data_IF_822154973402
#
_entry.id   IF_822154973402
#
_cell.length_a   1.000
_cell.length_b   1.000
_cell.length_c   1.000
_cell.angle_alpha   90.00
_cell.angle_beta   90.00
_cell.angle_gamma   90.00
#
_symmetry.space_group_name_H-M   'P 1'
#
loop_
_entity.id
_entity.type
_entity.pdbx_description
1 polymer ?
#
# COMPACT_ATOMS: atom_id res chain seq x y z
N UNK A 1 14.05 0.01 -9.64
CA UNK A 1 13.81 1.85 -9.02
C UNK A 1 15.32 2.30 -7.79
N UNK A 2 15.53 0.82 -6.51
CA UNK A 2 16.46 1.09 -5.93
C UNK A 2 17.60 1.13 -6.62
N UNK A 3 17.77 0.16 -7.82
CA UNK A 3 19.02 -0.18 -8.64
C UNK A 3 19.38 1.45 -9.59
N UNK A 4 18.30 1.79 -9.62
CA UNK A 4 18.51 3.38 -10.33
C UNK A 4 18.48 4.24 -9.89
N UNK A 5 18.82 4.28 -8.38
CA UNK A 5 18.81 5.68 -7.78
C UNK A 5 20.49 5.95 -7.29
N UNK A 6 20.92 7.08 -7.77
CA UNK A 6 22.16 7.69 -7.42
C UNK A 6 22.04 7.74 -5.53
N UNK A 7 23.44 7.06 -4.89
CA UNK A 7 23.44 7.23 -3.54
C UNK A 7 21.90 7.06 -2.55
N UNK A 8 21.27 5.33 -2.90
CA UNK A 8 20.42 4.58 -2.38
C UNK A 8 20.30 4.76 -0.66
N UNK A 9 21.20 5.21 0.00
CA UNK A 9 21.24 5.52 1.44
C UNK A 9 20.73 6.23 2.10
N UNK A 10 20.60 7.18 1.34
CA UNK A 10 20.58 8.63 1.54
C UNK A 10 19.12 9.35 1.25
N UNK A 11 19.18 8.94 -0.02
CA UNK A 11 18.30 9.29 -1.20
C UNK A 11 16.61 8.64 -1.09
N UNK A 12 16.50 7.04 -0.99
CA UNK A 12 15.46 6.49 -0.35
C UNK A 12 14.73 6.69 0.74
N UNK A 13 15.30 6.91 2.16
CA UNK A 13 14.93 7.14 3.44
C UNK A 13 14.31 8.92 3.23
N UNK A 14 14.95 9.94 2.13
CA UNK A 14 14.50 10.85 2.18
C UNK A 14 13.11 10.95 1.74
N UNK A 15 13.39 10.38 0.00
CA UNK A 15 12.30 10.47 -0.04
C UNK A 15 10.99 9.22 0.05
N UNK A 16 11.12 8.52 1.05
CA UNK A 16 9.63 7.86 1.84
C UNK A 16 9.45 8.82 2.59
N UNK A 17 10.25 9.61 3.61
CA UNK A 17 9.79 10.61 4.70
C UNK A 17 9.45 11.73 3.75
N UNK A 18 9.80 12.26 2.60
CA UNK A 18 8.91 13.12 2.05
C UNK A 18 7.64 12.79 1.68
N UNK A 19 7.80 11.72 0.89
CA UNK A 19 5.89 11.08 0.41
C UNK A 19 5.17 11.24 1.62
N UNK A 20 5.89 10.68 3.07
CA UNK A 20 4.90 10.13 3.83
C UNK A 20 4.35 11.87 4.37
N UNK A 21 5.29 12.37 4.35
CA UNK A 21 5.13 13.73 4.88
C UNK A 21 4.25 14.86 3.83
N UNK A 22 4.23 14.57 2.95
CA UNK A 22 3.77 15.84 1.45
C UNK A 22 2.36 14.94 1.76
N UNK A 23 1.99 13.09 1.56
CA UNK A 23 0.54 12.73 1.74
C UNK A 23 -0.05 12.65 2.91
N UNK A 24 0.52 12.60 4.20
CA UNK A 24 -0.27 13.19 5.39
C UNK A 24 -1.02 14.53 5.39
N UNK A 25 -0.05 15.67 5.18
CA UNK A 25 -0.84 16.70 4.80
C UNK A 25 -1.63 16.80 3.83
N UNK A 26 -1.53 16.35 2.53
CA UNK A 26 -3.00 16.36 1.50
C UNK A 26 -4.11 15.40 2.62
N UNK A 27 -4.05 14.48 3.15
CA UNK A 27 -5.15 13.54 3.29
C UNK A 27 -5.75 14.28 4.58
N UNK A 28 -4.73 14.92 5.52
CA UNK A 28 -5.34 15.46 6.77
C UNK A 28 -5.94 16.95 6.34
N UNK A 29 -5.35 17.90 5.41
CA UNK A 29 -6.38 18.70 4.42
C UNK A 29 -7.92 18.63 3.99
N UNK A 30 -7.75 17.19 3.05
CA UNK A 30 -8.80 16.81 2.73
C UNK A 30 -9.84 16.15 3.13
N UNK A 31 -9.05 15.75 4.46
CA UNK A 31 -10.71 15.04 5.37
C UNK A 31 -10.86 16.33 6.33
N UNK A 32 -10.26 17.43 6.98
CA UNK A 32 -10.62 18.42 7.41
C UNK A 32 -11.61 19.71 6.50
N UNK A 33 -11.19 19.45 5.13
CA UNK A 33 -12.39 19.85 4.06
C UNK A 33 -13.62 19.35 4.22
N UNK A 34 -13.41 18.01 4.00
CA UNK A 34 -14.63 16.92 3.66
C UNK A 34 -15.89 17.20 4.46
N UNK A 35 -15.51 17.11 5.96
CA UNK A 35 -16.10 16.87 7.38
C UNK A 35 -16.27 18.50 7.30
N UNK A 36 -15.99 19.99 7.33
CA UNK A 36 -16.36 20.60 7.27
C UNK A 36 -17.87 21.04 5.83
N UNK A 37 -17.51 20.59 5.23
CA UNK A 37 -18.11 20.35 3.85
C UNK A 37 -19.37 19.84 3.64
N UNK A 38 -19.76 18.90 4.58
CA UNK A 38 -20.80 17.73 4.71
C UNK A 38 -20.26 17.16 5.98
N UNK A 39 -21.88 16.97 6.28
CA UNK A 39 -22.19 16.10 7.84
C UNK A 39 -21.12 14.46 7.84
N UNK A 40 -20.84 14.39 8.56
CA UNK A 40 -20.52 12.96 8.76
C UNK A 40 -21.34 11.96 8.86
N UNK A 41 -22.14 12.09 9.01
CA UNK A 41 -23.30 10.95 8.60
C UNK A 41 -23.80 10.95 7.31
N UNK A 42 -24.01 11.62 6.60
CA UNK A 42 -24.30 11.89 4.89
C UNK A 42 -22.75 11.56 4.26
N UNK A 43 -21.69 11.34 4.82
CA UNK A 43 -20.35 10.74 4.61
C UNK A 43 -20.43 9.36 4.45
N UNK A 44 -20.97 9.40 5.18
CA UNK A 44 -21.16 7.44 5.93
C UNK A 44 -21.60 7.10 4.93
N UNK A 45 -22.86 7.50 5.10
CA UNK A 45 -23.93 7.09 3.80
C UNK A 45 -24.08 6.84 2.48
N UNK A 46 -22.70 7.50 2.04
CA UNK A 46 -22.90 7.89 0.96
C UNK A 46 -21.60 6.94 -0.06
N UNK A 47 -21.94 6.36 -1.23
CA UNK A 47 -21.36 5.54 -1.93
C UNK A 47 -19.78 6.02 -2.49
N UNK A 48 -19.81 7.61 -2.68
CA UNK A 48 -19.21 8.32 -3.48
C UNK A 48 -18.60 9.34 -2.90
N UNK A 49 -18.08 9.73 -1.39
CA UNK A 49 -17.68 10.67 -0.11
C UNK A 49 -17.28 11.90 -1.30
N UNK A 50 -16.23 11.65 -1.81
CA UNK A 50 -15.52 13.04 -2.42
C UNK A 50 -16.09 13.35 -3.70
N UNK A 51 -16.95 12.62 -4.34
CA UNK A 51 -17.78 13.47 -5.36
C UNK A 51 -19.27 14.23 -4.70
N UNK A 52 -19.65 14.07 -3.60
CA UNK A 52 -20.54 14.23 -2.90
C UNK A 52 -19.46 15.70 -2.31
N UNK A 53 -18.13 15.75 -1.48
CA UNK A 53 -17.85 16.66 -1.12
C UNK A 53 -17.37 17.68 -2.22
N UNK A 54 -17.27 17.29 -3.46
CA UNK A 54 -16.82 18.25 -4.40
C UNK A 54 -18.24 19.10 -5.15
N UNK A 55 -19.21 18.17 -4.81
CA UNK A 55 -20.80 18.94 -5.40
C UNK A 55 -21.31 20.21 -4.10
N UNK A 56 -20.92 20.02 -3.38
CA UNK A 56 -21.26 20.37 -1.99
C UNK A 56 -20.49 21.96 -1.77
N UNK A 57 -18.78 22.02 -2.17
CA UNK A 57 -17.94 22.90 -1.97
C UNK A 57 -17.92 23.70 -3.37
N UNK A 58 -18.65 22.83 -4.28
CA UNK A 58 -18.10 23.99 -5.68
C UNK A 58 -19.57 24.13 -6.51
N UNK A 59 -20.20 23.40 -6.15
CA UNK A 59 -21.65 23.77 -7.16
C UNK A 59 -21.76 22.90 -7.88
N UNK A 60 -21.09 22.56 -8.83
CA UNK A 60 -20.41 21.90 -9.98
C UNK A 60 -21.38 20.38 -9.91
N UNK A 61 -21.54 19.21 -10.69
CA UNK A 61 -21.83 17.89 -11.10
C UNK A 61 -20.54 17.48 -10.63
N UNK A 62 -20.79 16.13 -9.80
CA UNK A 62 -19.59 15.00 -9.63
C UNK A 62 -19.44 14.45 -10.82
N UNK A 63 -19.79 14.59 -11.65
CA UNK A 63 -19.40 13.81 -13.05
C UNK A 63 -18.24 14.15 -13.39
N UNK A 64 -17.51 15.13 -13.38
CA UNK A 64 -16.18 15.53 -13.72
C UNK A 64 -15.26 14.89 -12.68
N UNK A 65 -15.61 14.93 -11.44
CA UNK A 65 -14.65 14.82 -10.17
C UNK A 65 -14.80 13.05 -10.54
N UNK A 66 -16.19 12.20 -10.45
CA UNK A 66 -16.01 10.85 -10.42
C UNK A 66 -15.07 10.38 -11.81
N UNK A 67 -14.79 10.95 -13.20
CA UNK A 67 -14.10 10.66 -14.37
C UNK A 67 -12.81 10.40 -13.80
N UNK A 68 -12.37 12.08 -13.46
CA UNK A 68 -10.56 12.14 -12.57
C UNK A 68 -10.58 11.17 -11.74
N UNK A 69 -11.21 10.31 -10.71
CA UNK A 69 -11.31 9.27 -9.74
C UNK A 69 -10.94 7.95 -10.50
N UNK A 70 -11.93 7.68 -11.18
CA UNK A 70 -11.85 6.57 -12.52
C UNK A 70 -10.20 6.51 -12.62
N UNK A 71 -9.74 7.65 -13.85
CA UNK A 71 -8.77 7.35 -14.04
C UNK A 71 -7.50 6.99 -12.94
N UNK A 72 -7.30 7.84 -12.25
CA UNK A 72 -6.51 8.18 -10.91
C UNK A 72 -6.74 6.63 -10.31
N UNK A 73 -7.77 5.41 -9.69
CA UNK A 73 -8.03 4.29 -9.73
C UNK A 73 -7.07 3.65 -10.81
N UNK A 74 -7.40 4.00 -11.87
CA UNK A 74 -7.00 2.50 -12.86
C UNK A 74 -5.41 3.07 -13.02
N UNK A 75 -4.96 4.32 -13.16
CA UNK A 75 -3.66 4.73 -13.23
C UNK A 75 -2.68 3.36 -11.90
N UNK A 76 -3.03 3.71 -10.61
CA UNK A 76 -2.97 3.23 -9.66
C UNK A 76 -3.33 1.60 -9.49
N UNK A 77 -3.74 1.21 -10.11
CA UNK A 77 -4.03 -0.44 -10.39
C UNK A 77 -2.90 -0.66 -11.00
N UNK A 78 -2.81 -0.44 -12.60
CA UNK A 78 -1.99 -0.57 -13.28
C UNK A 78 -0.65 -0.78 -12.70
N UNK A 79 -0.33 0.30 -12.15
CA UNK A 79 1.15 0.85 -11.56
C UNK A 79 1.49 -0.51 -10.12
N UNK A 80 0.45 -0.79 -9.48
CA UNK A 80 0.66 -1.99 -8.32
C UNK A 80 0.25 -3.51 -9.01
N UNK A 81 0.31 -3.55 -10.02
CA UNK A 81 0.10 -4.75 -11.03
C UNK A 81 1.28 -5.26 -12.02
N UNK A 82 1.66 -3.65 -12.10
CA UNK A 82 3.15 -4.45 -12.84
C UNK A 82 4.16 -4.32 -11.86
N UNK A 83 4.18 -3.60 -10.89
CA UNK A 83 5.33 -4.06 -9.65
C UNK A 83 4.95 -5.81 -9.05
N UNK A 84 3.58 -5.98 -8.66
CA UNK A 84 3.14 -7.49 -8.06
C UNK A 84 3.82 -8.81 -9.31
N UNK A 85 3.73 -8.34 -10.53
CA UNK A 85 3.97 -9.37 -11.71
C UNK A 85 5.68 -8.80 -11.93
N UNK A 86 6.47 -8.43 -11.62
CA UNK A 86 8.11 -7.94 -11.53
C UNK A 86 8.27 -8.49 -10.05
N UNK A 87 7.42 -8.41 -8.80
CA UNK A 87 8.18 -9.36 -7.62
C UNK A 87 8.17 -10.94 -8.06
N UNK A 88 6.65 -11.68 -8.36
CA UNK A 88 6.89 -12.69 -8.83
C UNK A 88 7.83 -13.40 -9.65
N UNK A 89 7.92 -12.31 -11.09
CA UNK A 89 9.04 -13.07 -11.89
C UNK A 89 10.40 -12.77 -11.27
N UNK A 90 10.70 -12.13 -9.84
CA UNK A 90 11.68 -12.14 -9.42
C UNK A 90 12.34 -13.13 -9.41
N UNK A 91 11.50 -13.22 -7.99
CA UNK A 91 11.04 -14.52 -7.25
C UNK A 91 10.97 -16.62 -7.96
N UNK A 92 10.12 -16.09 -9.55
CA UNK A 92 10.28 -17.37 -9.84
C UNK A 92 12.10 -17.33 -10.76
N UNK A 93 12.90 -15.93 -11.02
CA UNK A 93 14.14 -16.42 -11.80
C UNK A 93 15.19 -16.65 -10.72
N UNK A 94 14.74 -16.16 -9.45
CA UNK A 94 15.49 -17.21 -8.24
C UNK A 94 15.31 -18.34 -7.79
N UNK A 95 14.04 -19.38 -8.64
CA UNK A 95 13.71 -20.57 -8.17
C UNK A 95 13.14 -20.58 -7.18
N UNK A 96 12.72 -19.49 -6.37
CA UNK A 96 11.55 -19.52 -5.30
C UNK A 96 10.26 -19.75 -5.58
N UNK A 97 9.99 -19.80 -7.21
CA UNK A 97 8.63 -19.98 -7.82
C UNK A 97 8.71 -21.00 -9.00
N UNK A 98 7.72 -21.52 -9.26
CA UNK A 98 7.50 -22.19 -10.59
C UNK A 98 8.37 -21.84 -12.11
N UNK A 99 8.94 -22.21 -12.38
CA UNK A 99 10.13 -21.70 -13.68
C UNK A 99 9.18 -21.14 -14.36
N UNK A 100 8.34 -21.40 -14.80
CA UNK A 100 7.55 -20.60 -15.98
C UNK A 100 7.00 -18.99 -15.22
N UNK A 101 6.76 -18.58 -14.14
CA UNK A 101 6.76 -17.15 -13.41
C UNK A 101 8.23 -17.00 -13.81
N UNK A 102 9.20 -17.38 -13.56
CA UNK A 102 10.44 -16.15 -14.08
C UNK A 102 11.00 -16.31 -15.86
N UNK A 103 10.03 -17.07 -15.96
CA UNK A 103 10.09 -16.72 -18.15
C UNK A 103 10.07 -15.25 -17.98
N UNK A 104 10.71 -14.57 -19.38
CA UNK A 104 9.99 -13.25 -19.75
C UNK A 104 10.04 -13.44 -21.66
N UNK A 105 8.81 -13.25 -21.48
CA UNK A 105 8.32 -13.50 -23.38
C UNK A 105 9.42 -12.88 -24.43
N UNK A 106 10.13 -13.49 -25.38
CA UNK A 106 11.21 -12.87 -26.56
C UNK A 106 10.76 -11.53 -26.88
N UNK A 107 9.09 -11.45 -26.98
CA UNK A 107 8.61 -10.61 -27.99
C UNK A 107 8.13 -9.14 -27.58
N UNK A 108 7.47 -9.71 -26.40
CA UNK A 108 7.25 -8.22 -25.13
C UNK A 108 7.99 -7.78 -24.50
N UNK A 109 9.10 -8.32 -23.84
CA UNK A 109 10.11 -8.35 -23.28
C UNK A 109 9.38 -8.40 -21.39
N UNK A 110 8.09 -8.81 -21.42
CA UNK A 110 7.62 -8.77 -20.50
C UNK A 110 7.33 -9.97 -19.53
N UNK A 111 7.12 -10.05 -18.25
CA UNK A 111 7.16 -11.51 -17.72
C UNK A 111 5.29 -12.07 -17.81
N UNK A 112 5.15 -12.56 -18.62
CA UNK A 112 3.52 -12.85 -19.04
C UNK A 112 2.45 -13.38 -18.82
N UNK A 113 3.51 -14.72 -17.73
CA UNK A 113 3.08 -15.70 -17.01
C UNK A 113 2.78 -15.54 -15.84
N UNK A 114 3.89 -14.39 -15.30
CA UNK A 114 3.64 -13.51 -13.97
C UNK A 114 2.24 -12.43 -13.77
N UNK A 115 2.57 -12.06 -15.11
CA UNK A 115 1.52 -10.80 -15.44
C UNK A 115 -0.25 -11.26 -15.39
N UNK A 116 -0.10 -12.64 -15.91
CA UNK A 116 -1.74 -13.73 -16.65
C UNK A 116 -1.83 -14.03 -15.15
N UNK A 117 -1.10 -14.18 -14.39
CA UNK A 117 -1.30 -14.77 -12.79
C UNK A 117 -1.99 -13.98 -11.93
N UNK A 118 -1.74 -12.50 -12.10
CA UNK A 118 -1.77 -11.05 -11.53
C UNK A 118 -3.23 -10.25 -11.74
N UNK A 119 -3.02 -10.59 -13.08
CA UNK A 119 -4.28 -9.97 -13.74
C UNK A 119 -5.52 -11.01 -13.33
N UNK A 120 -5.21 -12.37 -13.60
CA UNK A 120 -6.70 -13.54 -12.64
C UNK A 120 -6.84 -13.42 -11.91
N UNK A 121 -6.00 -13.58 -10.62
CA UNK A 121 -5.82 -13.01 -9.12
C UNK A 121 -7.07 -11.99 -8.55
N UNK A 122 -6.27 -10.73 -9.00
CA UNK A 122 -7.30 -9.79 -9.25
C UNK A 122 -8.31 -9.37 -10.23
N UNK A 123 -8.41 -9.84 -10.79
CA UNK A 123 -10.25 -10.40 -11.50
C UNK A 123 -10.92 -11.27 -10.84
N UNK A 124 -10.41 -12.24 -10.22
CA UNK A 124 -11.16 -13.77 -9.28
C UNK A 124 -11.93 -12.71 -7.57
N UNK A 125 -10.25 -12.26 -7.10
CA UNK A 125 -10.99 -11.23 -5.81
C UNK A 125 -11.76 -10.17 -6.41
N UNK A 126 -12.06 -9.11 -7.52
CA UNK A 126 -13.13 -8.55 -7.63
C UNK A 126 -14.42 -8.82 -7.82
N UNK A 127 -14.28 -10.02 -8.42
CA UNK A 127 -15.44 -10.35 -9.16
C UNK A 127 -16.13 -11.03 -8.01
N UNK A 128 -15.42 -12.25 -7.15
CA UNK A 128 -16.00 -13.24 -5.93
C UNK A 128 -16.09 -12.27 -4.48
N UNK A 129 -15.52 -11.19 -4.67
CA UNK A 129 -15.68 -10.81 -2.95
C UNK A 129 -15.76 -8.85 -2.63
N UNK A 130 -16.94 -8.99 -1.79
CA UNK A 130 -17.03 -7.02 -1.77
C UNK A 130 -16.11 -6.44 -1.27
N UNK A 131 -16.15 -5.18 -2.19
CA UNK A 131 -14.84 -4.23 -1.21
C UNK A 131 -14.30 -4.29 0.03
N UNK A 132 -15.66 -4.12 1.18
CA UNK A 132 -15.16 -4.25 2.30
C UNK A 132 -14.25 -5.25 2.79
N UNK A 133 -14.58 -6.62 2.73
CA UNK A 133 -13.59 -7.73 2.89
C UNK A 133 -12.17 -7.45 2.38
N UNK A 134 -12.48 -7.14 1.01
CA UNK A 134 -11.34 -6.92 0.38
C UNK A 134 -9.95 -6.06 1.64
N UNK A 135 -10.64 -4.91 1.59
CA UNK A 135 -9.81 -4.10 2.19
C UNK A 135 -9.48 -4.24 3.17
N UNK A 136 -10.28 -4.65 4.23
CA UNK A 136 -9.69 -5.70 5.42
C UNK A 136 -8.81 -6.20 5.78
N UNK A 137 -8.92 -6.98 4.86
CA UNK A 137 -8.06 -8.36 4.48
C UNK A 137 -6.58 -7.80 4.33
N UNK A 138 -6.66 -7.06 3.28
CA UNK A 138 -5.11 -5.94 2.69
C UNK A 138 -5.16 -5.55 3.65
N UNK A 139 -5.26 -4.41 4.43
CA UNK A 139 -5.14 -4.01 5.75
C UNK A 139 -4.37 -5.06 6.72
N UNK A 140 -5.26 -6.47 7.37
CA UNK A 140 -4.84 -7.32 8.06
C UNK A 140 -3.05 -7.36 7.24
N UNK A 141 -3.35 -7.97 6.45
CA UNK A 141 -1.92 -8.69 5.63
C UNK A 141 -0.70 -7.59 5.29
N UNK A 142 -0.94 -6.24 5.04
CA UNK A 142 0.15 -5.24 5.73
C UNK A 142 0.59 -5.16 6.71
N UNK A 143 -0.54 -4.87 7.50
CA UNK A 143 0.28 -4.43 9.01
C UNK A 143 0.66 -5.91 9.76
N UNK A 144 0.57 -7.24 9.18
CA UNK A 144 1.68 -8.10 9.81
C UNK A 144 2.78 -8.53 8.98
N UNK A 145 2.57 -7.90 7.87
CA UNK A 145 4.03 -7.75 6.84
C UNK A 145 4.96 -6.74 7.79
N UNK A 146 3.77 -5.57 8.31
CA UNK A 146 4.96 -4.62 8.96
C UNK A 146 5.26 -4.72 10.03
N UNK A 147 4.77 -5.64 10.36
CA UNK A 147 5.04 -6.13 12.41
C UNK A 147 6.64 -7.07 11.82
N UNK A 148 6.42 -8.10 10.94
CA UNK A 148 7.26 -8.73 10.96
C UNK A 148 8.99 -8.09 10.30
N UNK A 149 8.89 -7.20 9.25
CA UNK A 149 9.60 -6.21 9.28
C UNK A 149 10.17 -5.40 10.15
N UNK A 150 9.28 -4.95 11.07
CA UNK A 150 9.59 -4.03 12.11
C UNK A 150 10.80 -5.29 13.11
N UNK A 151 9.85 -6.33 13.46
CA UNK A 151 10.27 -7.50 14.25
C UNK A 151 12.23 -7.57 13.40
N UNK A 152 11.82 -8.07 12.69
CA UNK A 152 13.02 -8.58 11.95
C UNK A 152 14.52 -7.52 12.13
N UNK A 153 13.98 -6.40 11.90
CA UNK A 153 15.00 -5.01 12.02
C UNK A 153 15.27 -5.07 13.47
N UNK A 154 14.27 -4.80 14.73
CA UNK A 154 14.73 -4.67 16.05
C UNK A 154 15.05 -5.91 15.95
N UNK A 155 15.65 -7.20 16.16
CA UNK A 155 16.31 -8.21 16.36
C UNK A 155 17.48 -8.43 15.54
N UNK A 156 17.75 -8.11 14.03
CA UNK A 156 18.89 -7.33 13.87
C UNK A 156 19.87 -6.56 14.51
N UNK A 157 19.09 -5.47 15.15
CA UNK A 157 19.96 -4.27 15.40
C UNK A 157 20.44 -4.96 17.18
N UNK A 158 19.25 -5.60 17.49
CA UNK A 158 20.03 -6.23 18.60
C UNK A 158 21.34 -7.20 18.77
N UNK A 159 21.28 -7.66 17.68
CA UNK A 159 22.63 -8.75 17.51
C UNK A 159 23.95 -8.35 17.09
N UNK A 160 23.63 -6.83 16.61
CA UNK A 160 24.95 -6.16 16.19
C UNK A 160 25.71 -4.92 17.22
N UNK A 161 25.23 -5.65 18.28
CA UNK A 161 25.89 -4.82 19.65
C UNK A 161 27.26 -4.24 19.79
N UNK A 162 28.00 -4.55 18.52
CA UNK A 162 29.51 -4.92 18.23
C UNK A 162 29.96 -3.95 17.13
N UNK A 163 29.57 -4.23 16.30
CA UNK A 163 29.97 -3.21 14.90
C UNK A 163 29.68 -2.18 14.79
N UNK A 164 30.07 -1.12 15.19
CA UNK A 164 30.24 0.23 15.53
C UNK A 164 30.24 1.21 14.10
N UNK A 165 29.11 0.14 13.58
CA UNK A 165 28.29 1.25 12.02
C UNK A 165 27.21 2.13 12.54
N UNK A 166 26.66 2.99 13.08
CA UNK A 166 25.65 3.93 13.33
C UNK A 166 24.31 3.84 12.21
N UNK A 167 23.82 3.05 12.17
CA UNK A 167 22.70 2.39 11.47
C UNK A 167 21.72 4.13 11.63
N UNK A 168 20.91 4.20 10.26
CA UNK A 168 20.71 5.69 10.23
C UNK A 168 19.30 5.44 11.37
N UNK A 169 18.91 4.65 12.20
CA UNK A 169 17.61 4.57 12.70
C UNK A 169 17.96 4.61 13.82
N UNK A 170 17.66 5.37 14.87
CA UNK A 170 17.80 4.44 16.36
C UNK A 170 16.78 2.93 16.85
N UNK A 171 17.10 2.11 17.49
CA UNK A 171 16.68 0.83 17.96
C UNK A 171 15.64 1.20 18.42
N UNK A 172 14.73 2.06 19.29
CA UNK A 172 13.16 2.49 19.45
C UNK A 172 12.46 2.41 18.50
N UNK A 173 12.98 3.13 17.05
CA UNK A 173 11.97 3.51 16.31
C UNK A 173 11.06 2.30 15.51
N UNK A 174 12.17 1.15 15.12
CA UNK A 174 11.73 -0.19 14.76
C UNK A 174 10.74 -1.10 15.99
N UNK A 175 10.91 -0.83 16.98
CA UNK A 175 10.58 -1.35 18.92
C UNK A 175 8.93 -0.53 18.67
N UNK A 176 8.59 0.85 18.47
CA UNK A 176 7.54 1.51 18.33
C UNK A 176 6.90 1.12 17.03
N UNK A 177 7.42 0.97 15.50
CA UNK A 177 6.49 0.70 14.98
C UNK A 177 6.19 -0.78 14.86
N UNK A 178 6.53 -1.96 15.23
CA UNK A 178 6.10 -2.97 16.07
C UNK A 178 5.00 -3.40 16.84
N UNK A 179 5.04 -2.28 17.79
CA UNK A 179 4.28 -2.27 18.72
C UNK A 179 2.65 -1.38 18.07
N UNK A 180 3.19 -0.49 16.91
CA UNK A 180 1.68 0.13 16.64
C UNK A 180 1.16 -0.99 15.50
N UNK A 181 2.23 -1.41 14.81
CA UNK A 181 1.50 -2.62 13.96
C UNK A 181 0.90 -3.83 14.32
N UNK A 182 1.34 -4.46 15.90
CA UNK A 182 0.91 -5.59 16.37
C UNK A 182 -0.15 -4.92 17.05
N UNK A 183 -0.68 -3.84 17.91
CA UNK A 183 -1.78 -3.13 18.03
C UNK A 183 -2.67 -3.26 17.44
N UNK A 184 -2.88 -2.64 15.86
CA UNK A 184 -3.63 -2.07 15.14
C UNK A 184 -3.82 -3.74 14.29
N UNK A 185 -3.12 -4.92 14.23
CA UNK A 185 -3.59 -5.82 14.01
C UNK A 185 -4.66 -6.89 15.35
N UNK A 186 -4.09 -6.67 15.96
CA UNK A 186 -5.20 -7.31 17.14
C UNK A 186 -6.07 -6.57 17.27
N UNK A 187 -6.49 -4.83 17.24
CA UNK A 187 -7.44 -4.21 17.05
C UNK A 187 -8.77 -5.27 15.86
N UNK A 188 -7.75 -5.08 14.96
CA UNK A 188 -8.89 -5.59 13.84
C UNK A 188 -9.17 -6.85 13.99
N UNK A 189 -8.42 -7.98 14.76
CA UNK A 189 -8.99 -8.95 15.01
C UNK A 189 -9.70 -9.31 15.95
N UNK A 190 -9.98 -8.60 16.98
CA UNK A 190 -10.73 -8.61 17.77
C UNK A 190 -11.98 -8.13 17.43
N UNK A 191 -12.43 -6.96 16.56
CA UNK A 191 -13.37 -6.21 15.54
C UNK A 191 -13.70 -7.83 14.80
N UNK A 192 -12.66 -8.45 14.41
CA UNK A 192 -13.35 -9.53 14.02
C UNK A 192 -14.34 -10.88 14.37
N UNK A 193 -13.48 -10.78 15.38
CA UNK A 193 -14.37 -11.65 16.57
C UNK A 193 -15.83 -11.17 17.77
N UNK A 194 -16.00 -9.57 16.88
CA UNK A 194 -17.10 -9.50 17.97
C UNK A 194 -18.29 -8.89 16.57
N UNK A 195 -17.97 -9.19 15.45
CA UNK A 195 -18.99 -8.93 14.32
C UNK A 195 -19.74 -10.59 13.85
#
# INVERSE_FOLDING_TARGET
VAEETKDVRRTMPLAILLTLGVTALLYMSLSMAAVRAVPAAELAASNAPMTLVFQRGTGWSGDAISLIAIFALLNGALIQMIMASRVLYGLGAQGQLPAPLGRVNPRTRTPLHATALVIGTVLALALLLPIEPLARTTSLLVLTVFSLVNLSLWRLKSREKGLGKPGMVPRWVPAVGLFVSVAFVVLEAVRLWNA
#
